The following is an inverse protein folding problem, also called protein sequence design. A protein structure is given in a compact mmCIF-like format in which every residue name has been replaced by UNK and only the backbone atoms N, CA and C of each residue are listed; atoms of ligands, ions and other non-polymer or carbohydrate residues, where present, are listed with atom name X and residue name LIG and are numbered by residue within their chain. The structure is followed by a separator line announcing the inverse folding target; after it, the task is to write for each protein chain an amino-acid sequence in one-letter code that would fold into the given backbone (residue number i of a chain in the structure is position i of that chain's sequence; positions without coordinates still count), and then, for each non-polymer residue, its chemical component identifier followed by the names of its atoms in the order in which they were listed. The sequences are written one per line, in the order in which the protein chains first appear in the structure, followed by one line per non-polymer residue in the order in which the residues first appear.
data_IF_574579894061
#
_entry.id   IF_574579894061
#
_cell.length_a   1.000
_cell.length_b   1.000
_cell.length_c   1.000
_cell.angle_alpha   90.00
_cell.angle_beta   90.00
_cell.angle_gamma   90.00
#
_symmetry.space_group_name_H-M   'P 1'
#
loop_
_entity.id
_entity.type
_entity.pdbx_description
1 polymer ?
#
# COMPACT_ATOMS: atom_id res chain seq x y z
N UNK A 1 11.14 19.39 2.41
CA UNK A 1 11.34 19.29 1.30
C UNK A 1 9.48 19.20 0.10
N UNK A 2 9.70 19.88 -0.65
CA UNK A 2 8.08 19.64 -1.59
C UNK A 2 8.41 18.66 -2.47
N UNK A 3 7.27 17.99 -2.36
CA UNK A 3 7.00 16.47 -2.66
C UNK A 3 5.97 17.08 -4.19
N UNK A 4 6.38 16.85 -5.51
CA UNK A 4 6.43 17.59 -6.68
C UNK A 4 5.45 15.91 -7.67
N UNK A 5 4.03 15.97 -7.50
CA UNK A 5 3.44 15.32 -7.93
C UNK A 5 2.24 15.88 -9.36
N UNK A 6 2.53 14.79 -10.26
CA UNK A 6 2.01 15.94 -11.68
C UNK A 6 0.94 14.54 -12.40
N UNK A 7 -0.17 15.51 -12.52
CA UNK A 7 -1.31 14.30 -13.40
C UNK A 7 -0.51 14.12 -14.48
N UNK A 8 -1.06 12.57 -14.53
CA UNK A 8 -0.89 11.90 -15.84
C UNK A 8 -1.96 11.33 -16.30
N UNK A 9 -2.15 10.77 -17.84
CA UNK A 9 -3.31 10.14 -18.57
C UNK A 9 -3.03 8.63 -17.72
N UNK A 10 -4.59 8.38 -17.63
CA UNK A 10 -4.88 7.37 -16.91
C UNK A 10 -4.14 5.76 -17.71
N UNK A 11 -3.31 5.01 -17.30
CA UNK A 11 -2.84 3.98 -17.58
C UNK A 11 -4.30 3.19 -18.53
N UNK A 12 -4.30 2.55 -19.77
CA UNK A 12 -4.53 1.42 -20.33
C UNK A 12 -5.38 0.29 -18.97
N UNK A 13 -6.20 -0.18 -19.14
CA UNK A 13 -6.88 -1.11 -18.18
C UNK A 13 -7.06 -0.55 -16.43
N UNK A 14 -6.85 0.36 -16.61
CA UNK A 14 -6.70 0.99 -14.68
C UNK A 14 -8.62 1.31 -14.25
N UNK A 15 -8.54 0.48 -13.06
CA UNK A 15 -10.04 0.66 -12.69
C UNK A 15 -9.81 1.71 -11.92
N UNK A 16 -11.54 2.51 -11.58
CA UNK A 16 -11.93 3.42 -10.82
C UNK A 16 -11.31 3.05 -9.26
N UNK A 17 -12.01 2.14 -8.81
CA UNK A 17 -11.70 1.80 -7.44
C UNK A 17 -11.71 -0.04 -7.16
N UNK A 18 -10.89 -0.50 -6.65
CA UNK A 18 -11.11 -1.59 -6.30
C UNK A 18 -10.62 -2.28 -4.60
N UNK A 19 -11.47 -2.29 -4.06
CA UNK A 19 -11.81 -2.99 -2.37
C UNK A 19 -11.86 -4.33 -2.55
N UNK A 20 -11.40 -5.37 -1.31
CA UNK A 20 -12.04 -6.78 -0.94
C UNK A 20 -13.16 -6.24 0.51
N UNK A 21 -13.86 -7.20 0.51
CA UNK A 21 -14.86 -7.72 1.85
C UNK A 21 -13.87 -8.61 2.40
N UNK A 22 -13.94 -8.45 3.17
CA UNK A 22 -12.52 -9.40 4.47
C UNK A 22 -13.59 -10.23 4.97
N UNK A 23 -14.70 -10.40 5.26
CA UNK A 23 -15.92 -11.06 6.46
C UNK A 23 -15.68 -11.99 6.15
N UNK A 24 -15.44 -13.22 5.14
CA UNK A 24 -15.28 -14.81 5.08
C UNK A 24 -13.80 -14.95 5.70
N UNK A 25 -12.89 -14.23 5.37
CA UNK A 25 -11.72 -14.79 5.92
C UNK A 25 -11.67 -14.05 7.66
N UNK A 26 -11.87 -13.26 7.99
CA UNK A 26 -12.66 -13.28 9.21
C UNK A 26 -13.26 -14.38 10.03
N UNK A 27 -14.31 -14.78 9.36
CA UNK A 27 -14.91 -15.82 10.09
C UNK A 27 -14.75 -16.46 9.83
N UNK A 28 -13.98 -17.53 8.90
CA UNK A 28 -13.20 -18.92 8.46
C UNK A 28 -11.94 -18.87 8.85
N UNK A 29 -11.20 -17.92 8.75
CA UNK A 29 -9.93 -18.23 9.25
C UNK A 29 -9.45 -17.55 10.97
N UNK A 30 -10.43 -16.65 11.34
CA UNK A 30 -9.99 -16.02 12.14
C UNK A 30 -9.35 -14.74 12.22
N UNK A 31 -8.72 -14.32 10.69
CA UNK A 31 -7.66 -13.39 10.66
C UNK A 31 -8.43 -12.10 10.21
N UNK A 32 -7.33 -11.00 10.41
CA UNK A 32 -8.05 -9.86 9.70
C UNK A 32 -6.58 -8.72 9.76
N UNK A 33 -6.60 -8.06 9.15
CA UNK A 33 -5.52 -6.95 8.93
C UNK A 33 -5.68 -6.29 9.96
N UNK A 34 -4.74 -6.54 10.69
CA UNK A 34 -3.99 -5.48 12.15
C UNK A 34 -3.49 -3.70 11.44
N UNK A 35 -2.81 -3.53 10.53
CA UNK A 35 -2.25 -2.36 10.25
C UNK A 35 -2.49 -1.62 9.61
N UNK A 36 -2.94 -0.37 9.92
CA UNK A 36 -3.68 0.88 9.08
C UNK A 36 -2.45 1.36 8.06
N UNK A 37 -2.48 2.17 7.21
CA UNK A 37 -1.69 3.20 6.18
C UNK A 37 -1.05 3.89 6.92
N UNK A 38 -1.13 4.34 7.73
CA UNK A 38 0.40 4.89 8.53
C UNK A 38 1.44 4.06 9.32
N UNK A 39 0.87 2.99 9.42
CA UNK A 39 1.91 1.73 9.98
C UNK A 39 2.70 1.20 8.32
N UNK A 40 2.07 1.18 7.91
CA UNK A 40 2.09 0.93 5.82
C UNK A 40 2.72 1.74 5.71
N UNK A 41 2.75 2.95 5.55
CA UNK A 41 3.66 3.83 4.70
C UNK A 41 5.15 4.12 6.05
N UNK A 42 4.86 4.24 6.82
CA UNK A 42 6.30 4.40 7.85
C UNK A 42 7.03 3.03 7.89
N UNK A 43 6.55 1.87 7.72
CA UNK A 43 7.38 0.98 7.85
C UNK A 43 8.13 0.61 6.09
N UNK A 44 7.49 1.42 5.20
CA UNK A 44 7.70 1.28 3.53
C UNK A 44 8.69 2.38 3.41
N UNK A 45 8.66 3.88 4.67
CA UNK A 45 10.06 4.61 4.24
C UNK A 45 10.78 4.38 5.22
N UNK A 46 10.66 3.75 6.43
CA UNK A 46 11.85 3.31 7.16
C UNK A 46 12.95 2.00 6.44
N UNK A 47 12.21 1.25 5.63
CA UNK A 47 12.83 0.28 4.63
C UNK A 47 13.81 1.14 3.67
N UNK A 48 12.47 1.45 3.02
CA UNK A 48 13.45 2.56 1.50
C UNK A 48 14.26 3.44 1.96
N UNK A 49 14.54 4.36 3.08
CA UNK A 49 15.42 4.78 3.77
C UNK A 49 16.60 4.27 4.33
N UNK A 50 16.94 3.05 4.73
CA UNK A 50 17.88 1.99 5.21
C UNK A 50 18.52 1.40 4.01
N UNK A 51 17.76 1.77 3.10
CA UNK A 51 17.86 0.25 2.23
C UNK A 51 17.78 1.17 0.65
N UNK A 52 18.47 2.40 0.00
CA UNK A 52 18.28 3.31 -0.78
C UNK A 52 18.49 2.24 -2.32
N UNK A 53 19.53 1.59 -2.43
CA UNK A 53 19.50 0.46 -3.58
C UNK A 53 18.76 -1.11 -3.78
N UNK A 54 18.06 -0.94 -2.80
CA UNK A 54 17.39 -2.67 -1.90
C UNK A 54 18.58 -3.36 -1.82
N UNK A 55 18.23 -4.39 -1.79
CA UNK A 55 18.73 -5.61 -0.87
C UNK A 55 20.45 -5.72 -1.83
N UNK A 56 21.60 -6.16 -0.91
CA UNK A 56 22.72 -6.42 -1.36
C UNK A 56 23.26 -7.12 -1.18
#
# INVERSE_FOLDING_TARGET
TTLVYKNSPRPSGDLASVYADCSLAAKELGWTAERGLDDMCQDLWRWQSNNPNGFQ
#
